data_IF_140971635870
#
_entry.id   IF_140971635870
#
_cell.length_a   1.000
_cell.length_b   1.000
_cell.length_c   1.000
_cell.angle_alpha   90.00
_cell.angle_beta   90.00
_cell.angle_gamma   90.00
#
_symmetry.space_group_name_H-M   'P 1'
#
loop_
_entity.id
_entity.type
_entity.pdbx_description
1 polymer ?
#
# COMPACT_ATOMS: atom_id res chain seq x y z
N UNK A 1 9.57 8.01 -10.05
CA UNK A 1 10.09 9.39 -10.39
C UNK A 1 9.36 10.15 -9.37
N UNK A 2 10.36 10.57 -8.01
CA UNK A 2 9.70 11.64 -7.46
C UNK A 2 9.11 12.61 -8.22
N UNK A 3 8.17 12.65 -9.07
CA UNK A 3 8.06 13.81 -9.99
C UNK A 3 6.93 14.98 -8.97
N UNK A 4 6.67 14.88 -8.12
CA UNK A 4 5.48 15.71 -7.65
C UNK A 4 6.53 15.75 -6.11
N UNK A 5 6.18 17.56 -5.31
CA UNK A 5 6.54 17.48 -4.25
C UNK A 5 5.71 17.30 -3.10
N UNK A 6 5.33 15.68 -2.95
CA UNK A 6 4.85 15.10 -2.55
C UNK A 6 5.85 14.46 -0.59
N UNK A 7 5.26 15.02 0.03
CA UNK A 7 5.93 15.10 1.53
C UNK A 7 5.32 13.33 1.90
N UNK A 8 4.64 12.42 1.13
CA UNK A 8 4.21 11.19 1.23
C UNK A 8 3.98 10.04 0.12
N UNK A 9 4.10 8.76 0.48
CA UNK A 9 4.12 7.85 -0.89
C UNK A 9 3.38 6.48 0.02
N UNK A 10 3.09 5.69 -0.71
CA UNK A 10 2.33 4.24 0.05
C UNK A 10 2.21 3.15 -0.94
N UNK A 11 1.18 2.51 -0.02
CA UNK A 11 1.19 1.44 -1.28
C UNK A 11 -0.49 0.74 -0.36
N UNK A 12 -1.45 0.51 -1.46
CA UNK A 12 -2.54 0.53 -1.17
C UNK A 12 -3.10 -1.14 -1.51
N UNK A 13 -3.83 -2.46 -0.54
CA UNK A 13 -4.61 -3.37 -1.07
C UNK A 13 -6.01 -3.18 -1.35
N UNK A 14 -6.14 -3.13 -2.58
CA UNK A 14 -7.65 -3.11 -3.21
C UNK A 14 -8.16 -4.51 -3.65
N UNK A 15 -9.65 -4.62 -4.05
CA UNK A 15 -10.17 -5.81 -4.68
C UNK A 15 -9.98 -4.95 -6.17
N UNK A 16 -10.26 -6.56 -7.13
CA UNK A 16 -9.92 -5.90 -8.45
C UNK A 16 -11.21 -6.20 -9.33
N UNK A 17 -11.65 -5.14 -9.89
CA UNK A 17 -12.90 -5.18 -10.15
C UNK A 17 -12.58 -5.13 -12.02
N UNK A 18 -13.49 -4.99 -12.74
CA UNK A 18 -13.18 -4.59 -14.16
C UNK A 18 -12.94 -3.37 -14.65
N UNK A 19 -12.62 -1.98 -14.21
CA UNK A 19 -11.40 -0.60 -14.18
C UNK A 19 -10.18 -0.73 -13.87
N UNK A 20 -9.34 0.07 -13.41
CA UNK A 20 -8.09 0.29 -13.94
C UNK A 20 -7.75 0.15 -11.98
N UNK A 21 -7.58 0.08 -11.24
CA UNK A 21 -7.35 0.58 -9.88
C UNK A 21 -8.67 1.20 -8.77
N UNK A 22 -9.94 0.95 -9.78
CA UNK A 22 -11.03 1.04 -8.88
C UNK A 22 -11.72 0.35 -8.24
N UNK A 23 -11.39 -0.75 -7.88
CA UNK A 23 -12.15 -2.22 -6.89
C UNK A 23 -11.80 -1.49 -5.42
N UNK A 24 -13.19 -1.48 -4.75
CA UNK A 24 -12.88 -1.04 -3.27
C UNK A 24 -11.49 -1.40 -2.27
N UNK A 25 -10.82 -0.30 -1.69
CA UNK A 25 -9.87 -0.24 -0.85
C UNK A 25 -10.26 -1.44 0.27
N UNK A 26 -9.38 -2.27 0.89
CA UNK A 26 -9.43 -2.99 1.82
C UNK A 26 -8.19 -2.26 2.91
N UNK A 27 -7.59 -1.98 2.54
CA UNK A 27 -6.45 -1.39 3.42
C UNK A 27 -5.07 -0.88 2.93
N UNK A 28 -4.36 0.31 3.33
CA UNK A 28 -3.63 1.43 2.75
C UNK A 28 -2.61 1.04 3.84
N UNK A 29 -1.02 1.71 3.25
CA UNK A 29 0.14 2.07 4.33
C UNK A 29 0.96 3.14 3.53
N UNK A 30 1.19 4.30 4.48
CA UNK A 30 2.01 5.76 4.20
C UNK A 30 3.40 5.38 4.42
N UNK A 31 3.77 6.50 4.23
CA UNK A 31 5.81 6.13 3.83
C UNK A 31 5.67 7.72 3.72
N UNK A 32 6.92 8.38 5.06
CA UNK A 32 7.07 9.38 4.45
C UNK A 32 8.28 9.72 3.15
N UNK A 33 8.31 10.36 3.09
CA UNK A 33 9.26 10.95 1.61
C UNK A 33 10.19 12.01 2.68
N UNK A 34 11.58 11.53 2.49
CA UNK A 34 12.63 12.50 3.00
C UNK A 34 13.13 13.36 2.02
N UNK A 35 14.21 14.63 2.25
CA UNK A 35 14.94 15.04 1.07
C UNK A 35 15.88 14.32 0.69
N UNK A 36 15.99 13.17 1.68
CA UNK A 36 17.61 12.32 1.03
C UNK A 36 17.15 11.24 0.46
N UNK A 37 15.81 11.25 -0.03
CA UNK A 37 15.13 9.85 -0.52
C UNK A 37 15.48 9.91 -2.04
N UNK A 38 15.86 8.91 -3.08
CA UNK A 38 15.75 8.80 -4.88
C UNK A 38 14.96 7.35 -4.25
N UNK A 39 14.38 7.54 -6.22
CA UNK A 39 13.25 6.52 -6.11
C UNK A 39 13.46 5.38 -5.56
N UNK A 40 14.77 4.79 -5.69
CA UNK A 40 15.10 3.45 -5.20
C UNK A 40 14.79 3.38 -3.77
N UNK A 41 15.05 4.16 -2.94
CA UNK A 41 15.23 4.06 -1.34
C UNK A 41 13.65 4.51 -0.89
N UNK A 42 12.94 4.78 -1.71
CA UNK A 42 11.69 5.34 -1.63
C UNK A 42 11.03 4.19 -1.93
N UNK A 43 11.20 3.81 -3.19
CA UNK A 43 10.23 2.13 -3.56
C UNK A 43 10.83 0.88 -2.30
N UNK A 44 12.03 1.03 -2.00
CA UNK A 44 12.26 -0.30 -1.09
C UNK A 44 11.53 0.49 0.33
N UNK A 45 10.68 1.85 0.74
CA UNK A 45 10.06 1.65 2.01
C UNK A 45 8.98 1.36 1.48
N UNK A 46 8.58 1.87 0.20
CA UNK A 46 6.72 1.18 0.01
C UNK A 46 6.60 -0.36 -0.26
N UNK A 47 7.90 -1.42 -0.62
CA UNK A 47 8.00 -2.28 -0.74
C UNK A 47 7.88 -3.22 0.74
N UNK A 48 8.67 -2.77 1.59
CA UNK A 48 8.33 -2.80 2.89
C UNK A 48 6.91 -2.95 3.68
N UNK A 49 6.06 -1.83 3.20
CA UNK A 49 5.12 -1.90 3.46
C UNK A 49 3.99 -2.95 2.91
N UNK A 50 4.33 -2.99 1.43
CA UNK A 50 3.42 -4.37 0.61
C UNK A 50 3.98 -5.37 1.07
N UNK A 51 4.90 -5.76 1.69
CA UNK A 51 5.44 -7.12 2.36
C UNK A 51 5.01 -7.42 3.18
N UNK A 52 4.37 -6.56 4.15
CA UNK A 52 3.86 -6.60 5.20
C UNK A 52 2.50 -6.68 5.00
N UNK A 53 1.75 -5.47 4.60
CA UNK A 53 0.46 -5.34 4.56
C UNK A 53 -0.70 -6.02 3.48
N UNK A 54 -0.04 -7.22 2.64
CA UNK A 54 -0.78 -7.92 1.60
C UNK A 54 -0.78 -9.08 2.38
N UNK A 55 -0.11 -10.08 3.11
CA UNK A 55 -0.12 -10.94 3.80
C UNK A 55 -0.98 -10.45 4.62
N UNK A 56 -1.31 -9.74 5.77
CA UNK A 56 -2.24 -9.24 6.95
C UNK A 56 -3.53 -9.47 6.13
N UNK A 57 -3.33 -8.64 4.84
CA UNK A 57 -5.28 -8.45 4.82
C UNK A 57 -5.85 -10.09 4.31
N UNK A 58 -4.79 -10.52 3.24
CA UNK A 58 -5.35 -12.37 3.35
C UNK A 58 -5.60 -12.88 4.15
N UNK A 59 -4.67 -12.59 5.21
CA UNK A 59 -5.22 -13.74 6.53
C UNK A 59 -6.29 -13.12 7.26
N UNK A 60 -6.48 -11.72 7.40
CA UNK A 60 -7.89 -11.80 7.67
C UNK A 60 -9.05 -12.15 6.67
N UNK A 61 -9.06 -11.64 5.38
CA UNK A 61 -10.20 -12.74 4.69
C UNK A 61 -10.63 -14.07 4.35
N UNK A 62 -9.49 -14.68 5.00
CA UNK A 62 -9.27 -16.61 4.99
C UNK A 62 -9.62 -16.54 6.64
N UNK A 63 -9.66 -15.75 7.54
CA UNK A 63 -9.98 -16.04 9.00
C UNK A 63 -11.82 -16.08 9.38
N UNK A 64 -11.97 -16.39 9.94
CA UNK A 64 -13.24 -16.28 10.48
C UNK A 64 -13.90 -15.32 10.46
N UNK A 65 -14.71 -14.71 9.88
CA UNK A 65 -15.31 -13.53 9.73
C UNK A 65 -15.75 -13.61 11.12
N UNK A 66 -15.45 -12.65 12.00
CA UNK A 66 -15.66 -11.73 12.87
C UNK A 66 -16.49 -10.47 12.53
N UNK A 67 -17.78 -10.67 12.60
CA UNK A 67 -18.64 -9.91 12.96
C UNK A 67 -18.36 -8.96 14.09
N UNK A 68 -18.02 -7.83 13.67
CA UNK A 68 -17.68 -6.54 14.99
C UNK A 68 -19.18 -6.00 15.22
#
# INVERSE_FOLDING_TARGET
MIAASESESGCTVHIVDSGIDSGPILAQEVVKISVLDDARSLQAKVKEKELRLLPQVVKALLGPRVNL
#
